data_IF_439910679178
#
_entry.id   IF_439910679178
#
_cell.length_a   1.000
_cell.length_b   1.000
_cell.length_c   1.000
_cell.angle_alpha   90.00
_cell.angle_beta   90.00
_cell.angle_gamma   90.00
#
_symmetry.space_group_name_H-M   'P 1'
#
loop_
_entity.id
_entity.type
_entity.pdbx_description
1 polymer ?
#
# COMPACT_ATOMS: atom_id res chain seq x y z
N UNK A 1 -18.54 4.55 3.97
CA UNK A 1 -19.08 4.21 5.03
C UNK A 1 -17.90 3.04 5.74
N UNK A 2 -17.55 3.38 7.10
CA UNK A 2 -16.53 2.64 8.06
C UNK A 2 -17.27 2.19 9.14
N UNK A 3 -18.68 2.21 9.70
CA UNK A 3 -18.91 1.76 10.46
C UNK A 3 -18.73 1.75 11.70
N UNK A 4 -18.03 2.95 12.49
CA UNK A 4 -17.56 3.26 13.34
C UNK A 4 -16.43 2.92 13.61
N UNK A 5 -15.35 2.45 12.60
CA UNK A 5 -13.94 1.61 12.99
C UNK A 5 -14.33 0.10 12.75
N UNK A 6 -15.15 -0.15 12.41
CA UNK A 6 -15.09 -1.74 12.50
C UNK A 6 -15.52 -2.32 11.81
N UNK A 7 -15.49 -3.56 10.81
CA UNK A 7 -16.06 -4.24 9.96
C UNK A 7 -16.15 -5.63 10.68
N UNK A 8 -16.97 -6.28 9.94
CA UNK A 8 -17.62 -8.12 10.27
C UNK A 8 -17.17 -8.64 9.26
N UNK A 9 -16.12 -9.68 8.35
CA UNK A 9 -16.76 -10.97 7.61
C UNK A 9 -16.73 -12.27 8.31
N UNK A 10 -18.01 -13.03 8.25
CA UNK A 10 -18.32 -13.99 9.39
C UNK A 10 -17.59 -13.64 10.54
N UNK A 11 -16.98 -14.49 11.25
CA UNK A 11 -16.15 -14.56 11.81
C UNK A 11 -14.97 -13.72 12.57
N UNK A 12 -14.61 -13.10 11.36
CA UNK A 12 -13.43 -12.47 11.76
C UNK A 12 -13.91 -10.64 11.50
N UNK A 13 -12.68 -10.27 12.49
CA UNK A 13 -13.09 -8.50 12.17
C UNK A 13 -12.17 -8.01 11.97
N UNK A 14 -12.12 -6.66 11.13
CA UNK A 14 -11.36 -5.38 10.76
C UNK A 14 -11.68 -4.40 11.96
N UNK A 15 -10.61 -3.58 12.40
CA UNK A 15 -10.31 -2.87 13.30
C UNK A 15 -9.84 -1.83 12.97
N UNK A 16 -10.10 -0.69 13.12
CA UNK A 16 -9.38 0.75 12.48
C UNK A 16 -8.14 0.65 14.22
N UNK A 17 -6.90 1.23 13.53
CA UNK A 17 -6.21 1.56 14.90
C UNK A 17 -6.57 2.34 15.63
N UNK A 18 -7.01 3.86 15.47
CA UNK A 18 -7.69 4.94 15.41
C UNK A 18 -9.39 5.34 15.02
N UNK A 19 -10.16 4.47 15.43
CA UNK A 19 -11.12 4.46 15.28
C UNK A 19 -11.85 5.78 15.96
N UNK A 20 -12.84 6.82 15.35
CA UNK A 20 -13.64 8.07 15.80
C UNK A 20 -14.78 7.68 16.32
N UNK A 21 -14.97 7.58 17.39
CA UNK A 21 -16.74 7.38 18.05
C UNK A 21 -17.14 8.37 17.03
N UNK A 22 -18.03 7.52 16.45
CA UNK A 22 -19.80 8.11 15.80
C UNK A 22 -19.17 8.50 14.68
N UNK A 23 -18.28 8.17 13.95
CA UNK A 23 -17.78 8.67 12.95
C UNK A 23 -18.19 7.15 12.15
N UNK A 24 -19.30 7.21 11.24
CA UNK A 24 -19.49 6.57 10.40
C UNK A 24 -19.26 6.66 8.58
N UNK A 25 -18.50 7.38 8.10
CA UNK A 25 -17.98 7.27 6.68
C UNK A 25 -16.74 8.24 6.88
N UNK A 26 -16.09 8.05 5.78
CA UNK A 26 -14.87 8.68 5.58
C UNK A 26 -14.78 8.86 3.79
N UNK A 27 -14.21 10.34 3.09
CA UNK A 27 -13.68 10.40 1.81
C UNK A 27 -12.86 9.26 1.68
N UNK A 28 -12.28 8.99 0.85
CA UNK A 28 -10.91 8.00 0.32
C UNK A 28 -9.72 8.69 0.38
N UNK A 29 -10.05 9.98 0.53
CA UNK A 29 -8.67 11.10 0.79
C UNK A 29 -8.02 10.54 2.70
N UNK A 30 -9.72 10.82 3.41
CA UNK A 30 -9.38 10.68 4.51
C UNK A 30 -9.12 9.05 5.03
N UNK A 31 -9.61 8.42 4.07
CA UNK A 31 -9.16 6.85 4.44
C UNK A 31 -7.79 6.32 4.52
N UNK A 32 -6.86 7.26 3.08
CA UNK A 32 -5.15 7.38 3.26
C UNK A 32 -5.24 8.04 4.28
N UNK A 33 -5.38 9.29 4.82
CA UNK A 33 -5.09 10.17 5.86
C UNK A 33 -4.76 9.57 7.12
N UNK A 34 -6.19 8.70 7.64
CA UNK A 34 -6.45 8.18 9.18
C UNK A 34 -5.74 7.36 8.91
N UNK A 35 -5.37 6.61 8.14
CA UNK A 35 -5.02 5.16 7.84
C UNK A 35 -6.35 4.26 8.34
N UNK A 36 -7.04 4.27 7.97
CA UNK A 36 -8.44 3.38 8.03
C UNK A 36 -8.05 2.32 7.76
N UNK A 37 -8.21 0.81 8.32
CA UNK A 37 -7.87 -0.49 7.21
C UNK A 37 -9.36 -0.78 7.02
N UNK A 38 -10.48 -0.49 7.98
CA UNK A 38 -11.86 -0.49 7.63
C UNK A 38 -12.31 -0.07 5.98
N UNK A 39 -12.26 1.18 5.20
CA UNK A 39 -12.19 2.23 4.99
C UNK A 39 -11.32 1.44 3.43
N UNK A 40 -9.68 1.13 3.54
CA UNK A 40 -9.18 0.09 2.50
C UNK A 40 -9.63 -0.78 2.55
N UNK A 41 -10.56 -2.11 3.35
CA UNK A 41 -10.90 -3.36 3.17
C UNK A 41 -11.78 -3.44 2.60
N UNK A 42 -12.66 -1.86 2.30
CA UNK A 42 -14.24 -1.77 1.55
C UNK A 42 -13.61 -1.37 -0.14
N UNK A 43 -12.63 -0.12 -0.02
CA UNK A 43 -12.27 -0.37 -1.19
C UNK A 43 -11.72 -1.23 -2.37
N UNK A 44 -10.97 -2.05 -1.04
CA UNK A 44 -10.22 -3.47 -1.95
C UNK A 44 -11.32 -4.17 -2.42
N UNK A 45 -12.35 -4.54 -1.40
CA UNK A 45 -13.68 -5.59 -1.66
C UNK A 45 -14.25 -4.89 -2.97
N UNK A 46 -14.22 -3.74 -3.51
CA UNK A 46 -14.98 -3.44 -4.48
C UNK A 46 -14.56 -3.59 -5.75
N UNK A 47 -13.32 -4.30 -5.74
CA UNK A 47 -12.39 -4.13 -6.65
C UNK A 47 -12.54 -6.15 -6.97
N UNK A 48 -12.54 -6.47 -8.50
CA UNK A 48 -11.97 -7.79 -8.71
C UNK A 48 -11.57 -8.14 -8.27
N UNK A 49 -10.71 -9.07 -7.51
CA UNK A 49 -9.76 -10.17 -6.97
C UNK A 49 -8.56 -9.59 -7.87
N UNK A 50 -8.66 -10.48 -9.00
CA UNK A 50 -7.70 -10.35 -10.60
C UNK A 50 -6.70 -8.94 -10.17
N UNK A 51 -7.92 -8.05 -10.28
CA UNK A 51 -7.39 -6.57 -10.90
C UNK A 51 -6.80 -5.84 -9.57
N UNK A 52 -6.82 -6.07 -8.60
CA UNK A 52 -6.17 -5.62 -7.17
C UNK A 52 -4.88 -6.23 -7.31
N UNK A 53 -5.18 -7.36 -7.22
CA UNK A 53 -3.68 -8.63 -7.49
C UNK A 53 -2.74 -7.89 -8.81
N UNK A 54 -3.46 -8.02 -9.55
CA UNK A 54 -2.48 -7.74 -10.67
C UNK A 54 -1.75 -6.15 -10.77
N UNK A 55 -2.61 -5.20 -9.82
CA UNK A 55 -2.03 -3.71 -9.10
C UNK A 55 -0.62 -4.19 -8.52
N UNK A 56 -0.97 -4.80 -7.62
CA UNK A 56 -0.03 -5.25 -7.10
C UNK A 56 1.23 -5.57 -7.54
N UNK A 57 0.81 -7.05 -8.12
CA UNK A 57 2.36 -7.31 -9.21
C UNK A 57 2.81 -6.41 -10.39
N UNK A 58 1.77 -5.28 -10.75
CA UNK A 58 2.81 -4.37 -11.78
C UNK A 58 3.44 -3.32 -10.59
N UNK A 59 3.53 -2.88 -9.47
CA UNK A 59 4.31 -2.22 -8.90
C UNK A 59 5.56 -3.42 -8.27
N UNK A 60 5.62 -4.61 -8.63
CA UNK A 60 6.37 -5.59 -8.15
C UNK A 60 6.26 -6.52 -7.30
N UNK A 61 5.31 -6.40 -6.79
CA UNK A 61 5.58 -7.41 -5.39
C UNK A 61 5.45 -8.67 -6.35
N UNK A 62 5.71 -9.82 -5.15
CA UNK A 62 5.83 -11.20 -5.37
C UNK A 62 7.19 -11.34 -6.52
N UNK A 63 7.67 -10.78 -7.16
CA UNK A 63 9.03 -10.37 -8.11
C UNK A 63 10.45 -10.06 -7.72
N UNK A 64 11.33 -10.64 -7.97
CA UNK A 64 12.49 -10.13 -7.77
C UNK A 64 12.91 -8.69 -8.53
N UNK A 65 13.27 -7.78 -7.88
CA UNK A 65 13.45 -6.45 -8.61
C UNK A 65 14.78 -6.54 -10.03
N UNK A 66 15.39 -7.34 -9.55
CA UNK A 66 16.86 -7.66 -10.72
C UNK A 66 17.66 -6.04 -10.56
N UNK A 67 17.63 -5.68 -9.57
CA UNK A 67 18.69 -4.64 -9.10
C UNK A 67 20.43 -5.32 -9.41
N UNK A 68 20.63 -6.64 -9.14
CA UNK A 68 21.80 -7.12 -9.11
C UNK A 68 22.64 -7.35 -8.13
N UNK A 69 21.83 -7.44 -6.73
CA UNK A 69 21.94 -7.83 -5.37
C UNK A 69 22.06 -9.55 -5.66
N UNK A 70 23.24 -9.89 -5.18
CA UNK A 70 23.04 -11.42 -4.48
C UNK A 70 22.33 -11.83 -3.93
N UNK A 71 21.80 -12.94 -3.92
CA UNK A 71 20.26 -13.37 -3.14
C UNK A 71 19.37 -12.79 -2.77
N UNK A 72 18.96 -11.84 -3.85
CA UNK A 72 17.62 -11.23 -3.26
C UNK A 72 16.21 -12.11 -3.66
N UNK A 73 15.58 -11.37 -2.76
CA UNK A 73 14.14 -12.36 -2.50
C UNK A 73 13.02 -11.90 -3.14
N UNK A 74 12.10 -13.02 -3.75
CA UNK A 74 11.26 -11.49 -4.62
C UNK A 74 9.83 -11.67 -3.52
N UNK A 75 10.05 -11.57 -2.32
CA UNK A 75 8.77 -11.96 -1.12
C UNK A 75 7.95 -12.86 -1.39
N UNK A 76 6.42 -12.49 -1.23
CA UNK A 76 5.70 -13.31 -1.63
C UNK A 76 4.24 -12.00 -2.00
N UNK A 77 3.29 -12.35 -3.22
CA UNK A 77 2.49 -12.22 -3.15
C UNK A 77 1.18 -13.51 -4.05
N UNK A 78 0.32 -13.97 -2.30
CA UNK A 78 0.02 -14.74 -2.86
C UNK A 78 -1.27 -14.72 -4.11
N UNK A 79 -1.72 -15.54 -4.97
CA UNK A 79 -2.75 -15.39 -6.01
C UNK A 79 -3.86 -15.66 -5.51
N UNK A 80 -4.67 -14.02 -6.14
CA UNK A 80 -5.83 -13.75 -5.88
C UNK A 80 -7.21 -15.26 -5.86
N UNK A 81 -6.93 -16.17 -6.77
CA UNK A 81 -7.52 -17.83 -6.56
C UNK A 81 -7.71 -17.89 -5.47
N UNK A 82 -6.59 -17.81 -4.93
CA UNK A 82 -6.55 -18.43 -3.49
C UNK A 82 -7.18 -17.23 -2.10
N UNK A 83 -7.18 -16.13 -2.42
CA UNK A 83 -8.14 -15.52 -1.22
C UNK A 83 -9.34 -15.62 -0.90
N UNK A 84 -9.66 -15.91 -0.17
CA UNK A 84 -11.33 -15.59 0.45
C UNK A 84 -11.63 -14.04 0.75
N UNK A 85 -12.66 -13.89 0.99
CA UNK A 85 -13.18 -12.36 1.16
C UNK A 85 -12.61 -11.89 2.03
N UNK A 86 -12.06 -12.54 3.43
CA UNK A 86 -11.00 -11.94 4.23
C UNK A 86 -10.11 -12.09 3.79
N UNK A 87 -9.51 -13.11 3.23
CA UNK A 87 -7.82 -12.55 2.19
C UNK A 87 -8.24 -11.17 1.44
N UNK A 88 -9.14 -11.01 0.33
CA UNK A 88 -8.64 -9.42 -0.44
C UNK A 88 -9.06 -8.44 0.80
N UNK A 89 -9.80 -8.49 1.70
CA UNK A 89 -10.25 -7.41 2.73
C UNK A 89 -8.54 -6.90 3.51
N UNK A 90 -7.80 -7.99 4.10
CA UNK A 90 -6.55 -8.04 4.63
C UNK A 90 -5.40 -7.68 3.55
N UNK A 91 -5.25 -8.05 2.77
CA UNK A 91 -4.42 -7.40 1.54
C UNK A 91 -4.40 -6.36 1.08
N UNK A 92 -5.78 -5.38 0.96
CA UNK A 92 -5.92 -4.07 1.21
C UNK A 92 -5.23 -3.47 1.91
N UNK A 93 -5.39 -3.52 3.39
CA UNK A 93 -4.23 -3.00 4.26
C UNK A 93 -2.79 -2.95 4.30
N UNK A 94 -2.82 -4.07 3.43
CA UNK A 94 -1.39 -4.68 3.37
C UNK A 94 -0.90 -6.15 4.68
N UNK A 95 -1.76 -6.88 5.15
CA UNK A 95 -1.56 -7.91 5.72
C UNK A 95 -1.94 -9.07 4.61
N UNK A 96 -1.92 -10.62 5.26
CA UNK A 96 -2.62 -11.54 4.69
C UNK A 96 -2.18 -11.68 3.42
N UNK A 97 -0.86 -12.77 3.40
CA UNK A 97 -0.57 -13.60 1.84
C UNK A 97 0.72 -12.22 0.88
N UNK A 98 0.31 -11.19 1.74
CA UNK A 98 1.69 -9.85 0.93
C UNK A 98 2.93 -10.09 2.17
N UNK A 99 4.38 -9.96 1.35
CA UNK A 99 5.60 -9.89 1.73
C UNK A 99 6.56 -9.33 1.31
N UNK A 100 7.07 -8.39 1.33
CA UNK A 100 7.86 -7.54 0.14
C UNK A 100 9.22 -7.19 0.95
N UNK A 101 10.03 -6.89 -0.12
CA UNK A 101 11.70 -6.61 0.89
C UNK A 101 11.55 -4.81 0.52
N UNK A 102 12.20 -4.37 1.78
CA UNK A 102 12.32 -2.74 1.40
C UNK A 102 12.49 -2.13 0.23
N UNK A 103 13.48 -2.81 -0.69
CA UNK A 103 13.97 -2.62 -2.15
C UNK A 103 12.65 -2.60 -2.96
N UNK A 104 11.78 -3.72 -2.59
CA UNK A 104 10.31 -3.81 -3.55
C UNK A 104 9.73 -2.61 -3.23
N UNK A 105 9.62 -1.83 -1.78
CA UNK A 105 8.64 -1.44 -1.38
C UNK A 105 9.32 0.53 -1.65
N UNK A 106 10.66 0.45 -1.91
CA UNK A 106 10.82 1.44 -1.99
C UNK A 106 10.83 1.59 -3.98
N UNK A 107 11.11 0.44 -4.11
CA UNK A 107 10.76 0.57 -6.04
C UNK A 107 9.27 0.80 -6.14
N UNK A 108 8.55 0.38 -5.72
CA UNK A 108 6.96 0.71 -5.49
C UNK A 108 6.56 2.15 -5.92
N UNK A 109 7.25 2.86 -4.63
CA UNK A 109 6.76 4.15 -4.70
C UNK A 109 7.31 5.06 -5.59
N UNK A 110 8.29 4.40 -6.35
CA UNK A 110 9.46 4.98 -7.51
C UNK A 110 7.96 5.81 -8.61
N UNK A 111 6.83 4.96 -9.07
CA UNK A 111 5.90 5.86 -9.96
C UNK A 111 5.39 6.57 -9.34
N UNK A 112 5.30 6.78 -8.47
CA UNK A 112 4.80 8.31 -7.87
C UNK A 112 5.68 9.63 -8.60
N UNK A 113 7.06 9.13 -8.13
CA UNK A 113 7.80 9.98 -8.89
C UNK A 113 8.71 10.02 -10.28
N UNK A 114 7.35 9.05 -10.81
CA UNK A 114 7.60 9.11 -12.45
C UNK A 114 6.80 9.12 -13.13
N UNK A 115 5.21 9.91 -12.90
CA UNK A 115 4.37 10.07 -13.69
C UNK A 115 3.41 8.48 -13.70
N UNK A 116 3.40 7.47 -13.05
CA UNK A 116 3.20 6.34 -12.70
C UNK A 116 3.71 5.60 -13.64
N UNK A 117 4.87 5.48 -14.20
CA UNK A 117 5.62 4.40 -14.41
C UNK A 117 6.97 4.11 -13.39
N UNK A 118 6.63 2.70 -13.28
CA UNK A 118 7.69 1.93 -13.06
C UNK A 118 8.93 1.88 -13.09
N UNK A 119 10.41 2.52 -12.61
CA UNK A 119 11.53 1.90 -13.50
C UNK A 119 12.04 0.74 -12.80
N UNK A 120 13.11 0.39 -13.83
CA UNK A 120 14.21 -0.79 -13.23
C UNK A 120 15.05 0.01 -12.42
N UNK A 121 15.76 -0.34 -11.38
CA UNK A 121 16.99 -0.08 -10.21
C UNK A 121 17.77 -0.66 -10.79
N UNK A 122 18.86 0.11 -10.42
CA UNK A 122 19.80 -0.76 -10.64
C UNK A 122 21.00 -0.29 -9.56
N UNK A 123 22.27 -0.95 -9.49
CA UNK A 123 23.24 -0.13 -8.29
C UNK A 123 24.65 0.29 -8.78
N UNK A 124 24.16 0.48 -10.33
CA UNK A 124 25.25 1.09 -11.06
C UNK A 124 24.87 2.57 -11.80
N UNK A 125 25.61 2.90 -11.98
CA UNK A 125 25.69 4.68 -11.79
C UNK A 125 25.70 4.18 -13.80
N UNK A 126 24.06 4.75 -14.25
CA UNK A 126 24.02 5.04 -15.51
C UNK A 126 23.82 6.49 -16.24
N UNK A 127 24.24 6.44 -17.65
CA UNK A 127 24.29 7.67 -17.90
C UNK A 127 23.22 7.78 -18.95
N UNK A 128 22.48 6.81 -19.79
CA UNK A 128 21.20 7.17 -20.47
C UNK A 128 20.13 6.92 -19.16
N UNK A 129 18.83 7.19 -19.59
CA UNK A 129 17.58 7.37 -19.20
C UNK A 129 17.12 5.94 -19.30
N UNK A 130 16.28 5.26 -18.15
CA UNK A 130 15.83 3.60 -18.32
C UNK A 130 14.87 4.27 -18.52
N UNK A 131 13.96 3.30 -19.51
CA UNK A 131 12.75 2.79 -20.03
C UNK A 131 12.17 2.38 -18.61
N UNK A 132 11.04 3.02 -18.15
CA UNK A 132 9.87 2.66 -17.18
C UNK A 132 8.95 1.50 -18.19
N UNK A 133 8.10 0.59 -17.08
CA UNK A 133 7.05 0.35 -17.56
C UNK A 133 5.85 0.42 -16.98
N UNK A 134 4.91 1.39 -17.92
CA UNK A 134 3.89 2.53 -17.24
C UNK A 134 2.54 1.73 -16.64
N UNK A 135 2.24 1.59 -15.55
CA UNK A 135 1.41 1.55 -14.40
C UNK A 135 0.04 1.74 -14.09
N UNK A 136 0.57 3.29 -13.89
CA UNK A 136 -0.39 4.59 -13.81
C UNK A 136 -0.33 5.28 -14.50
N UNK A 137 -1.75 6.09 -14.77
CA UNK A 137 -2.05 7.21 -15.18
C UNK A 137 -1.56 8.23 -14.23
N UNK A 138 -0.45 9.42 -14.93
CA UNK A 138 -0.40 10.79 -14.63
C UNK A 138 -1.32 11.14 -13.52
N UNK A 139 -2.51 11.24 -14.28
CA UNK A 139 -3.92 12.03 -13.29
C UNK A 139 -3.84 11.15 -11.99
N UNK A 140 -3.99 9.83 -12.05
CA UNK A 140 -4.24 9.25 -11.11
C UNK A 140 -2.80 9.19 -10.24
N UNK A 141 -1.70 9.25 -10.50
CA UNK A 141 -1.12 9.67 -9.46
C UNK A 141 -0.75 10.94 -9.12
N UNK A 142 -0.72 11.79 -9.81
CA UNK A 142 -0.84 13.05 -8.71
C UNK A 142 -2.05 13.09 -7.84
N UNK A 143 -3.19 12.75 -8.17
CA UNK A 143 -4.58 12.89 -6.97
C UNK A 143 -3.94 11.53 -5.92
N UNK A 144 -3.09 10.95 -6.54
CA UNK A 144 -2.44 9.88 -5.19
C UNK A 144 -1.58 10.55 -4.05
N UNK A 145 -1.00 11.44 -4.89
CA UNK A 145 0.52 11.95 -4.27
C UNK A 145 -0.82 13.42 -3.75
N UNK A 146 -1.40 13.93 -3.98
CA UNK A 146 -1.95 15.08 -3.19
C UNK A 146 -2.74 14.08 -2.17
N UNK A 147 -3.56 13.33 -2.08
CA UNK A 147 -3.78 12.10 -0.72
C UNK A 147 -2.89 12.02 -0.09
N UNK A 148 -1.80 12.02 -0.29
CA UNK A 148 -0.82 11.15 0.60
C UNK A 148 -0.13 12.15 1.00
N UNK A 149 0.19 13.66 0.27
CA UNK A 149 0.12 14.98 1.17
C UNK A 149 -0.46 14.95 2.64
N UNK A 150 -1.94 14.90 2.29
CA UNK A 150 -2.95 14.70 3.11
C UNK A 150 -2.64 13.83 4.63
N UNK A 151 -1.92 12.91 3.95
CA UNK A 151 -1.45 12.05 5.33
C UNK A 151 -0.18 12.73 5.96
N UNK A 152 0.14 14.01 5.37
CA UNK A 152 1.81 14.25 6.54
C UNK A 152 0.88 15.65 7.45
N UNK A 153 0.10 16.38 6.54
CA UNK A 153 -0.40 17.76 6.66
C UNK A 153 -1.56 17.62 7.81
N UNK A 154 -2.13 16.66 7.66
CA UNK A 154 -3.21 16.58 8.99
C UNK A 154 -3.78 14.68 9.01
N UNK A 155 -3.06 13.82 8.68
CA UNK A 155 -3.03 12.85 9.03
C UNK A 155 -1.86 12.07 10.18
N UNK A 156 -1.62 10.87 9.99
CA UNK A 156 -0.90 9.83 10.68
C UNK A 156 0.77 10.07 10.80
N UNK A 157 1.38 11.12 9.23
CA UNK A 157 2.39 11.11 8.92
C UNK A 157 2.84 12.55 9.41
N UNK A 158 2.53 13.27 10.52
CA UNK A 158 2.97 14.73 10.92
C UNK A 158 4.30 14.60 11.42
N UNK A 159 4.88 13.70 11.83
CA UNK A 159 6.93 13.47 12.09
C UNK A 159 7.84 13.72 11.20
N UNK A 160 7.19 13.59 9.72
CA UNK A 160 7.93 14.01 8.41
C UNK A 160 7.99 15.03 8.22
N UNK A 161 7.15 15.76 8.39
CA UNK A 161 7.36 17.30 7.79
C UNK A 161 8.59 17.61 8.15
N UNK A 162 8.93 18.30 6.84
CA UNK A 162 10.32 19.07 6.18
C UNK A 162 10.03 20.21 6.49
N UNK A 163 10.26 21.41 7.23
CA UNK A 163 10.04 22.97 6.31
C UNK A 163 11.16 23.20 4.66
N UNK A 164 10.24 23.94 4.46
CA UNK A 164 10.38 23.93 3.03
C UNK A 164 10.05 22.90 1.98
N UNK A 165 9.91 21.95 2.67
CA UNK A 165 9.41 21.24 1.59
C UNK A 165 8.30 20.50 1.07
N UNK A 166 7.46 20.00 0.29
CA UNK A 166 6.36 19.37 0.28
C UNK A 166 6.23 17.91 0.67
N UNK A 167 6.09 16.80 1.65
CA UNK A 167 6.22 15.83 1.96
C UNK A 167 4.80 15.14 1.46
N UNK A 168 5.06 13.57 0.62
CA UNK A 168 4.14 12.86 0.68
C UNK A 168 4.22 11.74 0.95
N UNK A 169 3.53 11.00 1.92
CA UNK A 169 3.80 9.36 2.34
C UNK A 169 2.95 8.96 3.13
N UNK A 170 3.28 7.70 3.33
CA UNK A 170 2.21 7.38 4.44
C UNK A 170 2.66 6.01 5.43
N UNK A 171 2.21 6.05 6.60
CA UNK A 171 2.66 5.35 7.83
C UNK A 171 2.43 4.04 7.73
N UNK A 172 3.24 3.08 7.88
CA UNK A 172 3.54 1.56 8.66
C UNK A 172 3.04 0.99 9.60
N UNK A 173 2.38 0.32 10.27
CA UNK A 173 2.37 -0.50 11.52
C UNK A 173 2.08 -1.61 11.31
N UNK A 174 2.84 -2.65 11.11
CA UNK A 174 2.68 -3.93 10.86
C UNK A 174 3.13 -5.08 12.22
N UNK A 175 2.06 -5.90 12.75
CA UNK A 175 2.15 -6.77 13.47
C UNK A 175 3.00 -8.40 12.70
N UNK A 176 4.08 -8.81 13.79
CA UNK A 176 4.88 -9.69 13.16
C UNK A 176 3.86 -10.87 13.69
N UNK A 177 3.82 -12.07 12.90
CA UNK A 177 3.19 -13.30 13.63
C UNK A 177 4.31 -13.98 13.94
N UNK A 178 3.78 -14.32 15.29
CA UNK A 178 4.88 -15.18 16.35
C UNK A 178 3.92 -16.35 16.89
N UNK A 179 4.29 -17.70 16.65
CA UNK A 179 3.58 -18.41 16.79
C UNK A 179 1.87 -18.26 16.83
N UNK A 180 2.08 -18.01 15.45
CA UNK A 180 0.98 -17.91 14.87
C UNK A 180 -0.30 -16.85 15.96
N UNK A 181 0.19 -16.45 16.61
CA UNK A 181 -0.54 -14.89 17.18
C UNK A 181 0.11 -13.75 16.15
N UNK A 182 -0.08 -12.34 16.20
CA UNK A 182 0.03 -11.49 15.71
C UNK A 182 0.22 -11.01 17.36
N UNK A 183 1.65 -10.40 17.48
CA UNK A 183 2.07 -9.84 17.82
C UNK A 183 2.82 -7.92 17.45
N UNK A 184 2.88 -7.14 18.14
CA UNK A 184 3.28 -6.19 18.03
C UNK A 184 4.88 -5.96 18.09
#
# INVERSE_FOLDING_TARGET
DISAGFMKIGSFTIHDAHAEPGRFSMTVSEVIAKSSNVGAARIGLMQDPKNLWGTLNKVGFGTRTNAGIPAEVSGALRNYKNWGVVGQATVSYGYGGINMTLLQLAQSYTVFANDGELKPITLYKRNEPVMGTKVFKKETVKTMVEMMEGVIEDGTGGNAKVKGYRVAGKTGTAEKIINGKYEK
#
